data_IF_162284729258
#
_entry.id   IF_162284729258
#
_cell.length_a   1.000
_cell.length_b   1.000
_cell.length_c   1.000
_cell.angle_alpha   90.00
_cell.angle_beta   90.00
_cell.angle_gamma   90.00
#
_symmetry.space_group_name_H-M   'P 1'
#
loop_
_entity.id
_entity.type
_entity.pdbx_description
1 polymer ?
#
# COMPACT_ATOMS: atom_id res chain seq x y z
N UNK A 1 -14.05 10.26 -17.13
CA UNK A 1 -13.22 9.35 -17.20
C UNK A 1 -11.63 9.20 -17.16
N UNK A 2 -10.87 9.72 -15.99
CA UNK A 2 -9.49 10.14 -15.51
C UNK A 2 -9.11 9.74 -14.22
N UNK A 3 -10.47 10.05 -13.17
CA UNK A 3 -9.67 9.66 -12.21
C UNK A 3 -9.36 8.03 -11.40
N UNK A 4 -9.79 7.26 -12.29
CA UNK A 4 -9.79 5.83 -12.19
C UNK A 4 -8.14 5.25 -11.91
N UNK A 5 -7.43 5.71 -13.56
CA UNK A 5 -5.61 5.30 -13.59
C UNK A 5 -5.29 6.29 -12.46
N UNK A 6 -5.64 7.38 -12.12
CA UNK A 6 -4.77 8.33 -10.81
C UNK A 6 -4.74 7.43 -9.78
N UNK A 7 -6.08 6.66 -9.84
CA UNK A 7 -6.23 6.14 -8.45
C UNK A 7 -5.57 4.72 -8.30
N UNK A 8 -5.61 3.93 -9.79
CA UNK A 8 -4.66 2.77 -9.86
C UNK A 8 -3.10 2.70 -9.70
N UNK A 9 -2.74 4.29 -10.27
CA UNK A 9 -1.46 4.37 -10.52
C UNK A 9 -0.94 5.07 -9.15
N UNK A 10 -1.46 6.05 -8.15
CA UNK A 10 -1.32 5.74 -6.58
C UNK A 10 -1.64 4.27 -5.85
N UNK A 11 -2.10 3.72 -6.15
CA UNK A 11 -2.02 2.01 -5.76
C UNK A 11 -1.36 1.69 -5.85
N UNK A 12 -0.96 1.21 -7.09
CA UNK A 12 0.66 1.17 -7.60
C UNK A 12 2.13 1.27 -7.09
N UNK A 13 2.16 2.86 -6.79
CA UNK A 13 2.93 3.69 -5.62
C UNK A 13 2.92 3.05 -4.71
N UNK A 14 1.79 2.91 -3.85
CA UNK A 14 1.94 2.32 -2.34
C UNK A 14 2.30 1.33 -2.13
N UNK A 15 2.08 0.23 -3.02
CA UNK A 15 2.50 -1.07 -3.03
C UNK A 15 4.26 -1.12 -2.97
N UNK A 16 4.84 -0.59 -4.21
CA UNK A 16 5.87 -0.44 -4.54
C UNK A 16 7.07 0.32 -3.08
N UNK A 17 6.61 1.19 -1.79
CA UNK A 17 6.47 2.02 -1.40
C UNK A 17 6.60 0.90 0.08
N UNK A 18 5.39 0.30 0.11
CA UNK A 18 5.15 -0.39 0.96
C UNK A 18 6.73 -1.90 1.14
N UNK A 19 6.63 -2.61 0.15
CA UNK A 19 7.69 -3.53 -0.37
C UNK A 19 9.45 -2.85 0.03
N UNK A 20 9.15 -1.75 -0.50
CA UNK A 20 10.60 -0.81 -0.40
C UNK A 20 11.04 -0.93 0.92
N UNK A 21 9.91 -0.68 1.67
CA UNK A 21 9.97 -0.48 3.22
C UNK A 21 10.14 -1.51 4.26
N UNK A 22 9.70 -2.67 3.60
CA UNK A 22 9.97 -3.70 4.10
C UNK A 22 11.17 -4.36 4.25
N UNK A 23 11.77 -4.40 2.64
CA UNK A 23 12.98 -4.36 2.59
C UNK A 23 14.27 -3.65 3.44
N UNK A 24 13.88 -2.71 3.76
CA UNK A 24 14.57 -1.21 4.38
C UNK A 24 14.15 -1.78 5.94
N UNK A 25 13.67 -2.47 6.51
CA UNK A 25 13.22 -2.69 7.54
C UNK A 25 13.86 -4.05 8.14
N UNK A 26 14.77 -4.91 7.06
CA UNK A 26 15.55 -5.86 7.42
C UNK A 26 16.40 -5.26 8.45
N UNK A 27 16.47 -5.50 9.27
CA UNK A 27 18.07 -5.67 10.24
C UNK A 27 17.52 -4.83 11.86
N UNK A 28 16.31 -4.32 11.84
CA UNK A 28 15.73 -3.51 13.29
C UNK A 28 14.57 -4.02 13.29
N UNK A 29 14.64 -4.63 14.62
CA UNK A 29 13.20 -5.39 15.41
C UNK A 29 12.34 -4.38 15.05
N UNK A 30 12.34 -2.97 15.63
CA UNK A 30 11.14 -1.78 15.67
C UNK A 30 10.71 -1.51 14.66
N UNK A 31 11.83 -1.51 13.27
CA UNK A 31 11.22 -1.46 11.89
C UNK A 31 10.49 -2.33 11.27
N UNK A 32 10.80 -3.82 11.87
CA UNK A 32 9.80 -5.13 11.42
C UNK A 32 8.35 -5.17 11.97
N UNK A 33 8.07 -4.25 12.74
CA UNK A 33 7.15 -4.21 13.21
C UNK A 33 6.21 -2.89 12.93
N UNK A 34 7.06 -1.86 12.15
CA UNK A 34 5.93 -0.96 11.72
C UNK A 34 5.89 -0.63 10.29
N UNK A 35 6.83 -2.04 9.20
CA UNK A 35 6.51 -2.34 7.83
C UNK A 35 5.32 -3.24 7.99
N UNK A 36 5.52 -4.11 8.86
CA UNK A 36 4.13 -5.36 9.08
C UNK A 36 3.01 -4.35 9.49
N UNK A 37 2.87 -3.17 10.29
CA UNK A 37 1.84 -2.56 10.35
C UNK A 37 1.45 -1.49 8.80
N UNK A 38 2.05 -1.17 8.33
CA UNK A 38 2.22 -0.12 7.26
C UNK A 38 1.73 -1.16 5.98
N UNK A 39 2.42 -2.17 5.50
CA UNK A 39 1.78 -3.37 4.88
C UNK A 39 0.18 -3.43 5.46
N UNK A 40 -0.39 -3.98 6.75
CA UNK A 40 -2.02 -4.04 6.70
C UNK A 40 -1.90 -2.80 6.55
N UNK A 41 -1.63 -1.65 6.61
CA UNK A 41 -2.52 -0.07 6.11
C UNK A 41 -2.68 0.31 4.95
N UNK A 42 -1.62 -0.20 4.05
CA UNK A 42 -1.76 -0.60 2.39
C UNK A 42 -2.83 -1.70 2.44
N UNK A 43 -2.98 -2.53 2.48
CA UNK A 43 -4.28 -3.37 2.62
C UNK A 43 -5.80 -2.49 2.63
N UNK A 44 -5.70 -2.35 3.32
CA UNK A 44 -7.04 -1.71 4.21
C UNK A 44 -7.38 -0.09 3.13
N UNK A 45 -6.03 0.48 2.47
CA UNK A 45 -6.60 1.68 1.45
C UNK A 45 -6.85 1.11 -0.05
N UNK A 46 -6.64 -0.67 0.09
CA UNK A 46 -6.75 -1.26 -1.13
C UNK A 46 -8.10 -1.58 -1.17
N UNK A 47 -8.63 -1.51 -0.01
CA UNK A 47 -10.46 -2.10 0.42
C UNK A 47 -11.31 -1.27 -0.59
N UNK A 48 -11.28 0.02 -0.49
CA UNK A 48 -11.97 1.38 -1.20
C UNK A 48 -11.72 1.37 -2.47
N UNK A 49 -10.54 1.12 -2.75
CA UNK A 49 -9.83 1.60 -4.27
C UNK A 49 -10.85 0.18 -5.36
N UNK A 50 -10.93 -1.34 -4.46
CA UNK A 50 -11.64 -2.22 -5.02
C UNK A 50 -13.03 -2.03 -5.40
N UNK A 51 -13.66 -1.67 -4.01
CA UNK A 51 -15.41 -1.14 -4.03
C UNK A 51 -15.73 -0.61 -4.69
N UNK A 52 -15.13 0.65 -4.87
CA UNK A 52 -15.06 1.70 -6.21
C UNK A 52 -15.35 1.34 -7.78
N UNK A 53 -15.19 0.12 -8.21
CA UNK A 53 -15.61 -0.65 -9.38
C UNK A 53 -17.14 -1.64 -8.90
N UNK A 54 -17.41 -1.15 -8.32
CA UNK A 54 -19.36 -1.83 -8.04
C UNK A 54 -19.96 -0.51 -8.08
N UNK A 55 -20.35 1.00 -8.69
CA UNK A 55 -20.89 1.59 -8.86
C UNK A 55 -21.05 2.38 -10.15
#
# INVERSE_FOLDING_TARGET
MKNNHINLLGWILFIISAVGFIISSIGSFWAMFGSIFFFVACFVFLIPFFRKEKE
#
